data_IF_230881368754
#
_entry.id   IF_230881368754
#
_cell.length_a   1.000
_cell.length_b   1.000
_cell.length_c   1.000
_cell.angle_alpha   90.00
_cell.angle_beta   90.00
_cell.angle_gamma   90.00
#
_symmetry.space_group_name_H-M   'P 1'
#
loop_
_entity.id
_entity.type
_entity.pdbx_description
1 polymer ?
#
# COMPACT_ATOMS: atom_id res chain seq x y z
N UNK A 1 -3.92 -0.55 11.29
CA UNK A 1 -3.05 0.10 10.10
C UNK A 1 -3.75 -0.94 8.94
N UNK A 2 -3.64 -0.15 7.60
CA UNK A 2 -4.35 -0.80 6.48
C UNK A 2 -3.59 -0.29 5.32
N UNK A 3 -3.20 -1.21 4.51
CA UNK A 3 -2.65 -0.68 3.09
C UNK A 3 -3.73 -0.68 2.35
N UNK A 4 -4.32 0.40 1.36
CA UNK A 4 -5.09 0.72 0.79
C UNK A 4 -4.49 0.98 -0.99
N UNK A 5 -4.79 -0.03 -1.73
CA UNK A 5 -4.52 -0.32 -2.85
C UNK A 5 -5.58 -0.07 -4.23
N UNK A 6 -5.13 0.85 -5.03
CA UNK A 6 -5.99 1.52 -6.02
C UNK A 6 -5.81 1.14 -7.31
N UNK A 7 -7.09 1.67 -8.41
CA UNK A 7 -6.34 1.30 -9.55
C UNK A 7 -6.23 2.55 -10.13
N UNK A 8 -5.42 2.52 -11.46
CA UNK A 8 -5.52 3.82 -12.44
C UNK A 8 -6.45 5.28 -12.20
N UNK A 9 -7.57 4.68 -12.10
CA UNK A 9 -9.03 5.39 -11.92
C UNK A 9 -9.44 5.99 -10.67
N UNK A 10 -8.57 5.58 -9.49
CA UNK A 10 -8.64 5.73 -8.44
C UNK A 10 -9.65 4.95 -7.69
N UNK A 11 -10.32 4.00 -8.48
CA UNK A 11 -11.18 2.94 -7.79
C UNK A 11 -10.20 1.99 -6.71
N UNK A 12 -10.56 1.72 -5.46
CA UNK A 12 -9.94 0.52 -5.02
C UNK A 12 -10.40 -0.66 -5.25
N UNK A 13 -8.55 -1.20 -5.16
CA UNK A 13 -8.95 -2.92 -5.83
C UNK A 13 -8.96 -3.13 -4.97
N UNK A 14 -8.31 -3.47 -3.45
CA UNK A 14 -8.41 -3.87 -2.86
C UNK A 14 -7.31 -3.21 -1.03
N UNK A 15 -8.04 -4.14 0.12
CA UNK A 15 -7.12 -3.53 1.11
C UNK A 15 -6.01 -4.87 1.84
N UNK A 16 -5.51 -4.35 2.65
CA UNK A 16 -4.53 -5.62 3.19
C UNK A 16 -4.23 -4.73 4.86
N UNK A 17 -4.91 -5.68 5.88
CA UNK A 17 -4.86 -4.96 7.35
C UNK A 17 -3.52 -5.19 7.47
N UNK A 18 -2.85 -4.35 8.56
CA UNK A 18 -1.17 -4.80 8.98
C UNK A 18 -1.31 -4.70 9.93
N UNK A 19 -0.66 -5.38 11.25
CA UNK A 19 -0.15 -5.44 12.42
C UNK A 19 -0.07 -3.95 13.05
N UNK A 20 -0.57 -3.44 13.89
CA UNK A 20 -0.07 -2.73 14.44
C UNK A 20 1.71 -2.36 15.01
N UNK A 21 2.16 -3.59 15.48
CA UNK A 21 3.73 -3.71 15.59
C UNK A 21 4.36 -4.24 14.59
N UNK A 22 4.86 -3.30 13.39
CA UNK A 22 5.20 -3.73 12.14
C UNK A 22 6.59 -3.79 12.81
N UNK A 23 7.20 -5.45 12.39
CA UNK A 23 8.15 -5.89 13.35
C UNK A 23 9.68 -5.01 11.88
N UNK A 24 10.55 -4.50 12.73
CA UNK A 24 11.84 -4.10 11.93
C UNK A 24 11.90 -4.59 10.63
N UNK A 25 11.16 -3.89 10.11
CA UNK A 25 11.27 -3.95 8.19
C UNK A 25 11.60 -2.19 8.29
N UNK A 26 12.34 -2.26 7.06
CA UNK A 26 13.26 -1.18 7.11
C UNK A 26 11.58 -0.04 5.89
N UNK A 27 11.39 0.88 5.40
CA UNK A 27 11.14 1.84 4.96
C UNK A 27 11.40 1.50 3.60
N UNK A 28 12.75 1.02 3.07
CA UNK A 28 12.79 0.43 1.63
C UNK A 28 12.05 -1.05 1.59
N UNK A 29 12.16 -1.94 2.35
CA UNK A 29 11.60 -3.39 2.35
C UNK A 29 10.09 -2.79 2.14
N UNK A 30 9.64 -1.96 3.27
CA UNK A 30 8.09 -2.29 3.15
C UNK A 30 7.22 -1.50 1.94
N UNK A 31 8.23 -0.54 1.23
CA UNK A 31 7.61 0.06 -0.06
C UNK A 31 7.60 -0.76 -1.00
N UNK A 32 9.10 -1.80 -1.00
CA UNK A 32 9.07 -2.94 -1.59
C UNK A 32 7.97 -4.15 -1.38
N UNK A 33 7.70 -4.46 -1.02
CA UNK A 33 6.55 -5.04 -0.03
C UNK A 33 4.91 -4.60 -0.69
N UNK A 34 4.50 -3.42 -0.57
CA UNK A 34 3.84 -2.96 -1.08
C UNK A 34 3.39 -2.99 -2.58
N UNK A 35 4.49 -2.28 -2.86
CA UNK A 35 4.68 -2.01 -4.55
C UNK A 35 4.42 -3.87 -5.16
N UNK A 36 5.00 -4.96 -4.74
CA UNK A 36 5.06 -6.00 -4.82
C UNK A 36 3.44 -6.42 -4.72
N UNK A 37 2.79 -6.63 -4.03
CA UNK A 37 1.58 -7.08 -3.43
C UNK A 37 0.33 -6.35 -4.30
N UNK A 38 0.49 -4.75 -4.73
CA UNK A 38 -0.35 -4.10 -5.23
C UNK A 38 -0.07 -4.60 -6.79
N UNK A 39 1.01 -4.77 -7.50
CA UNK A 39 1.25 -5.00 -8.61
C UNK A 39 0.80 -6.39 -9.06
N UNK A 40 1.09 -7.30 -8.06
CA UNK A 40 0.19 -8.65 -8.45
C UNK A 40 -0.95 -8.95 -8.24
N UNK A 41 -1.64 -7.50 -8.11
CA UNK A 41 -3.13 -7.61 -7.97
C UNK A 41 -4.37 -6.43 -8.90
N UNK A 42 -2.93 -5.59 -9.37
CA UNK A 42 -2.91 -5.34 -10.61
C UNK A 42 -3.50 -3.46 -9.56
N UNK A 43 -2.88 -3.26 -9.14
CA UNK A 43 -3.34 -1.64 -8.70
C UNK A 43 -2.15 -1.06 -9.20
N UNK A 44 -2.29 0.80 -9.19
CA UNK A 44 -1.74 1.82 -9.69
C UNK A 44 -0.85 2.60 -8.71
N UNK A 45 -1.18 2.09 -7.80
CA UNK A 45 -1.07 3.25 -6.32
C UNK A 45 -1.51 2.54 -5.16
N UNK A 46 -0.91 3.24 -4.09
CA UNK A 46 -1.20 2.63 -2.61
C UNK A 46 -1.47 3.68 -1.73
N UNK A 47 -2.09 3.19 -0.85
CA UNK A 47 -2.05 4.42 0.50
C UNK A 47 -1.85 4.03 1.97
N UNK A 48 -1.78 4.53 2.92
CA UNK A 48 -1.26 3.84 3.98
C UNK A 48 -2.27 4.59 4.84
N UNK A 49 -3.11 3.61 5.78
CA UNK A 49 -4.35 4.55 6.83
C UNK A 49 -4.08 3.65 8.37
N UNK A 50 -4.23 4.47 8.88
CA UNK A 50 -4.21 4.19 10.75
C UNK A 50 -4.99 4.56 11.12
N UNK A 51 -5.99 4.30 12.01
CA UNK A 51 -7.27 4.76 12.64
C UNK A 51 -7.93 5.87 11.62
N UNK A 52 -8.75 5.61 10.43
CA UNK A 52 -8.95 6.52 9.82
C UNK A 52 -8.54 7.51 9.02
N UNK A 53 -7.36 7.30 9.06
CA UNK A 53 -6.53 8.48 8.76
C UNK A 53 -4.88 8.40 8.05
N UNK A 54 -5.32 8.82 6.23
CA UNK A 54 -3.90 8.80 5.76
C UNK A 54 -2.88 8.88 6.40
N UNK A 55 -2.03 8.38 6.27
CA UNK A 55 -0.60 8.96 6.68
C UNK A 55 0.16 8.86 5.37
N UNK A 56 0.05 8.27 4.31
CA UNK A 56 1.11 7.71 3.84
C UNK A 56 0.48 7.92 2.27
N UNK A 57 0.17 9.19 1.41
CA UNK A 57 -0.80 9.41 0.28
C UNK A 57 -0.55 9.05 -0.67
N UNK A 58 -0.89 8.18 -1.52
CA UNK A 58 -0.56 8.06 -3.50
C UNK A 58 0.60 8.08 -3.75
N UNK A 59 1.19 6.62 -3.26
CA UNK A 59 2.59 6.43 -3.53
C UNK A 59 2.47 5.31 -5.15
N UNK A 60 3.22 5.68 -5.95
CA UNK A 60 2.86 4.79 -7.44
C UNK A 60 3.32 3.74 -6.96
N UNK A 61 2.82 2.20 -7.78
CA UNK A 61 3.78 1.70 -7.85
C UNK A 61 4.48 1.49 -9.49
N UNK A 62 5.46 1.48 -9.49
CA UNK A 62 5.87 1.06 -10.90
C UNK A 62 6.28 0.20 -11.39
N UNK A 63 6.00 0.22 -12.83
CA UNK A 63 5.90 -1.18 -13.81
C UNK A 63 7.33 -2.02 -13.38
N UNK A 64 6.82 -3.38 -13.68
CA UNK A 64 7.88 -4.17 -12.93
C UNK A 64 9.25 -4.33 -14.54
#
# INVERSE_FOLDING_TARGET
MYLMYYSEDGRLVTDEPLPNTLKVMTVKEFVQRANSFGRLRGAKYWELHCDGLCIISKQGIPDA
#
